data_IF_785649412064
#
_entry.id   IF_785649412064
#
_cell.length_a   1.000
_cell.length_b   1.000
_cell.length_c   1.000
_cell.angle_alpha   90.00
_cell.angle_beta   90.00
_cell.angle_gamma   90.00
#
_symmetry.space_group_name_H-M   'P 1'
#
loop_
_entity.id
_entity.type
_entity.pdbx_description
1 polymer ?
#
# COMPACT_ATOMS: atom_id res chain seq x y z
N UNK A 1 34.04 10.25 -28.66
CA UNK A 1 32.61 10.39 -28.94
C UNK A 1 32.42 9.91 -27.66
N UNK A 2 33.04 9.64 -26.46
CA UNK A 2 32.71 9.39 -25.03
C UNK A 2 32.61 10.87 -24.41
N UNK A 3 33.62 11.55 -24.81
CA UNK A 3 33.47 12.97 -23.95
C UNK A 3 32.26 13.82 -24.63
N UNK A 4 31.89 14.04 -26.05
CA UNK A 4 30.95 14.97 -26.45
C UNK A 4 29.65 14.62 -25.91
N UNK A 5 28.99 13.11 -25.72
CA UNK A 5 28.02 12.36 -24.99
C UNK A 5 27.85 13.00 -23.57
N UNK A 6 28.82 13.09 -22.94
CA UNK A 6 28.91 13.40 -21.45
C UNK A 6 28.18 15.40 -21.12
N UNK A 7 29.02 15.97 -22.40
CA UNK A 7 29.34 17.57 -22.30
C UNK A 7 27.87 17.83 -22.77
N UNK A 8 26.72 16.96 -24.01
CA UNK A 8 25.37 16.80 -24.08
C UNK A 8 25.09 16.61 -22.79
N UNK A 9 25.13 16.02 -22.00
CA UNK A 9 24.24 15.20 -21.19
C UNK A 9 24.39 16.34 -19.71
N UNK A 10 25.74 16.88 -19.30
CA UNK A 10 25.93 17.78 -18.60
C UNK A 10 24.75 18.97 -18.92
N UNK A 11 24.76 19.51 -20.37
CA UNK A 11 23.71 20.32 -21.11
C UNK A 11 22.52 20.53 -20.70
N UNK A 12 22.28 19.05 -20.91
CA UNK A 12 20.55 18.80 -20.75
C UNK A 12 20.22 18.91 -19.12
N UNK A 13 21.34 18.53 -18.59
CA UNK A 13 20.89 18.49 -17.88
C UNK A 13 20.55 19.90 -16.14
N UNK A 14 21.53 20.75 -16.98
CA UNK A 14 21.21 21.99 -16.86
C UNK A 14 20.52 22.91 -16.96
N UNK A 15 19.70 22.31 -18.76
CA UNK A 15 18.24 22.98 -19.37
C UNK A 15 17.36 22.24 -18.55
N UNK A 16 17.08 20.89 -18.07
CA UNK A 16 16.09 20.80 -17.35
C UNK A 16 16.02 21.22 -15.67
N UNK A 17 16.91 21.63 -14.88
CA UNK A 17 17.09 22.16 -13.68
C UNK A 17 16.44 23.46 -13.83
N UNK A 18 17.24 24.23 -15.11
CA UNK A 18 16.43 25.52 -15.45
C UNK A 18 14.81 25.73 -15.68
N UNK A 19 14.64 24.35 -16.33
CA UNK A 19 12.76 24.17 -16.16
C UNK A 19 11.67 23.94 -15.19
N UNK A 20 12.98 24.38 -14.09
CA UNK A 20 12.30 23.79 -12.61
C UNK A 20 11.98 21.96 -12.77
N UNK A 21 12.59 21.39 -13.03
CA UNK A 21 12.36 19.61 -13.38
C UNK A 21 13.00 18.79 -11.49
N UNK A 22 12.22 18.54 -11.09
CA UNK A 22 12.82 17.59 -10.15
C UNK A 22 13.46 16.62 -10.77
N UNK A 23 14.85 16.72 -10.11
CA UNK A 23 15.48 16.04 -10.39
C UNK A 23 15.73 14.50 -10.35
N UNK A 24 15.14 14.11 -8.51
CA UNK A 24 15.14 13.16 -8.10
C UNK A 24 14.29 12.58 -8.71
N UNK A 25 12.84 12.96 -9.08
CA UNK A 25 11.76 12.44 -9.92
C UNK A 25 12.20 11.75 -11.34
N UNK A 26 13.22 12.59 -11.86
CA UNK A 26 13.89 12.54 -13.40
C UNK A 26 15.18 11.26 -13.62
N UNK A 27 15.50 11.53 -12.11
CA UNK A 27 16.09 10.21 -11.79
C UNK A 27 15.45 8.80 -11.90
N UNK A 28 14.22 8.33 -10.90
CA UNK A 28 13.77 7.66 -11.03
C UNK A 28 12.58 7.07 -12.40
N UNK A 29 12.34 8.11 -13.17
CA UNK A 29 11.92 7.82 -14.51
C UNK A 29 12.62 7.32 -15.44
N UNK A 30 13.93 7.84 -15.15
CA UNK A 30 15.28 7.54 -16.16
C UNK A 30 15.34 5.75 -15.82
N UNK A 31 15.01 5.72 -14.69
CA UNK A 31 16.22 4.35 -14.25
C UNK A 31 14.87 3.33 -14.57
N UNK A 32 13.69 4.01 -14.34
CA UNK A 32 12.82 2.65 -14.63
C UNK A 32 12.88 2.47 -16.07
N UNK A 33 12.89 4.00 -17.04
CA UNK A 33 12.74 3.39 -18.65
C UNK A 33 14.03 2.59 -19.10
N UNK A 34 15.23 3.05 -18.87
CA UNK A 34 15.96 2.54 -19.16
C UNK A 34 16.26 0.36 -18.51
N UNK A 35 15.82 0.37 -17.48
CA UNK A 35 16.03 -1.38 -17.27
C UNK A 35 14.31 -1.87 -17.56
N UNK A 36 13.27 -1.06 -16.99
CA UNK A 36 12.34 -2.11 -17.62
C UNK A 36 11.37 -1.69 -18.73
N UNK A 37 12.03 -0.57 -19.34
CA UNK A 37 11.42 0.22 -20.80
C UNK A 37 9.86 0.55 -20.18
N UNK A 38 9.82 0.81 -18.70
CA UNK A 38 8.32 1.49 -18.29
C UNK A 38 8.56 3.26 -19.05
N UNK A 39 7.41 3.49 -19.73
CA UNK A 39 7.07 4.92 -20.15
C UNK A 39 7.64 5.63 -19.21
N UNK A 40 8.42 7.16 -19.58
CA UNK A 40 8.49 8.50 -18.87
C UNK A 40 7.03 9.17 -19.03
N UNK A 41 6.73 9.49 -17.58
CA UNK A 41 5.92 10.26 -17.11
C UNK A 41 5.94 11.63 -18.29
N UNK A 42 4.82 11.84 -18.58
CA UNK A 42 4.76 12.98 -19.74
C UNK A 42 5.15 14.55 -19.58
N UNK A 43 5.06 14.98 -18.41
CA UNK A 43 5.92 16.22 -18.05
C UNK A 43 7.54 16.32 -18.12
N UNK A 44 8.42 14.89 -17.84
CA UNK A 44 9.46 14.47 -17.93
C UNK A 44 9.81 14.65 -18.75
N UNK A 45 8.98 13.52 -20.22
CA UNK A 45 9.00 13.55 -21.33
C UNK A 45 9.17 14.75 -21.95
N UNK A 46 8.07 15.76 -22.23
CA UNK A 46 8.31 16.80 -22.43
C UNK A 46 9.27 17.98 -22.24
N UNK A 47 9.79 17.93 -20.86
CA UNK A 47 11.22 18.73 -20.65
C UNK A 47 12.13 17.98 -21.16
N UNK A 48 12.36 16.42 -20.79
CA UNK A 48 13.29 15.93 -22.12
C UNK A 48 13.77 16.78 -23.76
N UNK A 49 12.31 16.24 -24.01
CA UNK A 49 12.10 16.80 -25.55
C UNK A 49 12.63 18.49 -25.58
N UNK A 50 12.68 18.74 -24.67
CA UNK A 50 12.38 20.58 -24.56
C UNK A 50 13.95 20.82 -24.52
N UNK A 51 15.03 19.75 -23.83
CA UNK A 51 16.62 19.88 -24.38
C UNK A 51 17.25 19.15 -25.19
N UNK A 52 16.32 18.45 -26.19
CA UNK A 52 16.81 17.75 -27.41
C UNK A 52 16.58 16.56 -27.10
N UNK A 53 16.58 15.69 -25.86
CA UNK A 53 16.72 14.18 -25.89
C UNK A 53 15.34 13.43 -26.16
N UNK A 54 15.32 12.21 -26.75
CA UNK A 54 13.98 11.68 -27.11
C UNK A 54 13.82 11.02 -25.97
N UNK A 55 12.46 11.16 -25.04
CA UNK A 55 12.66 10.28 -24.28
C UNK A 55 11.79 8.95 -24.39
N UNK A 56 12.31 8.19 -25.33
CA UNK A 56 11.47 7.12 -25.98
C UNK A 56 13.23 5.85 -26.35
N UNK A 57 13.28 4.73 -25.82
CA UNK A 57 14.03 3.54 -26.42
C UNK A 57 13.50 2.77 -27.33
N UNK A 58 13.52 3.06 -28.35
CA UNK A 58 13.21 2.10 -29.79
C UNK A 58 13.44 0.80 -29.25
N UNK A 59 12.58 -0.26 -29.51
CA UNK A 59 13.23 -2.40 -29.33
C UNK A 59 14.44 -1.93 -30.51
N UNK A 60 15.14 -1.26 -31.23
CA UNK A 60 16.11 -1.65 -32.32
C UNK A 60 17.53 -1.20 -32.06
N UNK A 61 17.44 -0.27 -30.79
CA UNK A 61 18.28 0.90 -30.77
C UNK A 61 19.55 0.68 -30.53
N UNK A 62 20.69 0.84 -30.85
CA UNK A 62 21.94 0.70 -29.77
C UNK A 62 22.06 0.95 -28.43
N UNK A 63 21.81 0.77 -27.20
CA UNK A 63 22.04 1.24 -25.96
C UNK A 63 23.36 1.51 -25.44
N UNK A 64 24.46 1.45 -26.53
CA UNK A 64 25.96 1.85 -26.53
C UNK A 64 26.15 3.81 -26.48
N UNK A 65 25.23 4.05 -27.22
CA UNK A 65 25.34 5.18 -27.52
C UNK A 65 24.04 5.99 -26.94
N UNK A 66 22.96 5.73 -26.18
CA UNK A 66 21.95 6.72 -26.26
C UNK A 66 21.94 7.67 -24.97
N UNK A 67 21.17 8.80 -25.60
CA UNK A 67 21.68 10.03 -24.74
C UNK A 67 20.60 9.89 -23.34
N UNK A 68 19.33 9.28 -23.03
CA UNK A 68 19.00 8.75 -21.96
C UNK A 68 19.81 8.26 -20.98
N UNK A 69 20.99 7.40 -21.33
CA UNK A 69 21.74 6.45 -20.48
C UNK A 69 23.39 7.56 -20.37
N UNK A 70 23.30 8.75 -21.01
CA UNK A 70 24.76 9.46 -20.98
C UNK A 70 23.69 10.19 -19.78
N UNK A 71 22.00 10.99 -20.18
CA UNK A 71 22.01 11.38 -18.88
C UNK A 71 21.73 10.79 -17.36
N UNK A 72 21.41 9.88 -17.25
CA UNK A 72 21.24 8.63 -16.46
C UNK A 72 23.04 9.09 -15.14
N UNK A 73 23.81 8.85 -16.26
CA UNK A 73 25.45 8.90 -15.70
C UNK A 73 25.68 10.01 -15.60
N UNK A 74 25.19 11.29 -15.72
CA UNK A 74 25.56 12.19 -15.49
C UNK A 74 24.64 12.67 -14.23
N UNK A 75 23.43 12.47 -14.16
CA UNK A 75 22.41 12.50 -13.05
C UNK A 75 23.04 12.09 -12.05
N UNK A 76 23.34 10.42 -11.61
CA UNK A 76 23.85 9.68 -10.51
C UNK A 76 25.07 10.74 -9.89
N UNK A 77 26.17 11.37 -11.24
CA UNK A 77 27.33 11.90 -10.63
C UNK A 77 27.49 13.00 -9.74
N UNK A 78 25.88 13.84 -10.11
CA UNK A 78 25.54 15.11 -9.93
C UNK A 78 25.35 14.91 -8.76
N UNK A 79 24.12 14.09 -8.31
CA UNK A 79 23.61 13.48 -7.09
C UNK A 79 24.53 12.35 -6.13
N UNK A 80 25.52 12.01 -6.36
CA UNK A 80 26.96 11.90 -5.61
C UNK A 80 28.03 12.31 -4.92
N UNK A 81 27.89 13.80 -5.49
CA UNK A 81 28.58 14.85 -5.18
C UNK A 81 28.04 15.83 -4.30
N UNK A 82 26.79 15.73 -3.90
CA UNK A 82 26.43 16.63 -2.77
C UNK A 82 27.17 16.24 -1.19
N UNK A 83 27.76 16.79 -0.63
CA UNK A 83 27.82 16.63 0.67
C UNK A 83 27.05 17.02 1.97
N UNK A 84 26.65 15.56 2.46
CA UNK A 84 25.89 15.86 3.80
C UNK A 84 25.97 16.92 4.30
N UNK A 85 25.43 17.45 5.12
CA UNK A 85 25.68 18.34 5.43
C UNK A 85 26.08 18.43 7.02
N UNK A 86 26.92 18.68 7.27
CA UNK A 86 27.51 18.14 9.37
C UNK A 86 26.35 18.76 10.23
N UNK A 87 26.13 17.77 11.36
CA UNK A 87 24.87 17.44 12.31
C UNK A 87 26.19 18.28 13.21
N UNK A 88 26.10 19.52 13.34
CA UNK A 88 26.01 19.96 14.89
C UNK A 88 26.11 19.25 16.25
N UNK A 89 27.02 19.17 17.06
CA UNK A 89 26.61 18.54 18.43
C UNK A 89 25.76 19.49 19.44
N UNK A 90 24.74 18.63 19.83
CA UNK A 90 23.78 19.35 20.67
C UNK A 90 23.97 19.67 22.14
N UNK A 91 24.18 21.13 22.69
CA UNK A 91 24.63 21.09 24.30
C UNK A 91 23.83 20.21 24.99
N UNK A 92 23.70 19.85 25.90
CA UNK A 92 23.28 19.11 27.30
C UNK A 92 22.34 20.25 28.35
N UNK A 93 21.08 19.26 28.11
CA UNK A 93 19.88 20.04 29.16
C UNK A 93 20.10 19.35 30.51
N UNK A 94 20.21 20.31 31.30
CA UNK A 94 19.83 19.73 32.97
C UNK A 94 18.31 19.13 33.01
N UNK A 95 18.25 18.25 34.00
CA UNK A 95 17.59 17.80 34.18
C UNK A 95 16.84 18.14 35.87
N UNK A 96 15.31 18.53 35.69
CA UNK A 96 14.57 19.06 36.47
C UNK A 96 13.69 18.33 37.31
N UNK A 97 13.02 18.10 38.58
CA UNK A 97 12.26 17.26 38.89
C UNK A 97 10.75 16.87 38.77
N UNK A 98 10.13 15.58 38.85
CA UNK A 98 8.59 15.65 38.75
C UNK A 98 7.63 16.12 39.78
N UNK A 99 6.81 16.94 39.50
CA UNK A 99 5.69 16.89 39.83
C UNK A 99 4.60 17.78 39.49
N UNK A 100 3.63 17.64 39.58
CA UNK A 100 2.43 18.15 39.16
C UNK A 100 1.59 19.19 37.87
N UNK A 101 0.73 18.58 37.03
CA UNK A 101 -0.42 18.38 36.96
C UNK A 101 -0.48 17.97 35.25
N UNK A 102 -1.53 16.67 35.37
CA UNK A 102 -1.72 16.19 34.42
C UNK A 102 -3.57 16.93 34.45
N UNK A 103 -3.29 17.84 33.27
CA UNK A 103 -4.58 18.50 32.69
C UNK A 103 -4.32 17.17 31.52
N UNK A 104 -5.64 16.99 30.70
CA UNK A 104 -5.31 16.49 29.50
C UNK A 104 -5.42 17.31 28.09
N UNK A 105 -4.04 17.32 27.58
CA UNK A 105 -4.05 18.19 26.57
C UNK A 105 -3.90 17.09 25.36
N UNK A 106 -4.85 17.14 24.37
CA UNK A 106 -5.49 16.58 23.42
C UNK A 106 -4.86 15.75 22.19
N UNK A 107 -4.70 14.65 21.75
CA UNK A 107 -4.85 14.33 20.10
C UNK A 107 -3.32 14.09 20.19
N UNK A 108 -2.84 13.63 20.59
CA UNK A 108 -1.01 13.48 19.59
C UNK A 108 -1.75 11.72 19.01
N UNK A 109 -1.87 12.03 17.88
CA UNK A 109 -2.51 11.07 16.63
C UNK A 109 -0.70 9.54 16.66
N UNK A 110 -1.28 8.78 17.16
CA UNK A 110 -0.38 7.41 17.06
C UNK A 110 -0.05 7.75 16.16
N UNK A 111 1.64 7.82 15.96
CA UNK A 111 1.98 7.92 14.63
C UNK A 111 2.13 6.65 13.77
N UNK A 112 1.70 6.31 12.72
CA UNK A 112 1.99 5.07 11.96
C UNK A 112 3.13 4.37 11.53
N UNK A 113 3.26 3.07 11.78
CA UNK A 113 4.28 2.65 11.64
C UNK A 113 5.09 2.98 10.56
N UNK A 114 4.69 2.97 9.09
CA UNK A 114 5.34 3.02 7.72
C UNK A 114 4.40 4.05 7.06
N UNK A 115 4.88 5.43 6.84
CA UNK A 115 4.52 6.34 6.36
C UNK A 115 4.81 7.09 4.91
N UNK A 116 4.72 6.52 3.99
CA UNK A 116 5.49 6.93 2.67
C UNK A 116 4.93 8.14 2.33
N UNK A 117 6.01 8.91 1.77
CA UNK A 117 5.40 10.54 1.06
C UNK A 117 4.37 9.60 0.01
N UNK A 118 3.05 10.75 0.31
CA UNK A 118 2.31 10.80 -0.91
C UNK A 118 2.47 11.44 -2.13
N UNK A 119 2.05 10.29 -3.23
CA UNK A 119 2.77 10.92 -4.64
C UNK A 119 1.44 11.97 -5.25
N UNK A 120 2.41 12.94 -6.17
CA UNK A 120 1.47 14.20 -6.15
C UNK A 120 0.44 14.11 -7.01
N UNK A 121 -0.24 13.03 -7.47
CA UNK A 121 -1.66 12.49 -8.73
C UNK A 121 -2.23 11.41 -7.71
N UNK A 122 -1.36 11.19 -6.18
CA UNK A 122 -2.56 10.09 -5.66
C UNK A 122 -3.34 10.92 -4.63
N UNK A 123 -4.80 11.00 -4.37
CA UNK A 123 -5.98 11.22 -3.53
C UNK A 123 -5.83 11.10 -2.39
N UNK A 124 -6.71 11.45 -1.70
CA UNK A 124 -7.00 11.29 0.00
C UNK A 124 -7.52 10.10 0.53
N UNK A 125 -7.96 9.17 -0.62
CA UNK A 125 -8.80 8.21 -0.39
C UNK A 125 -7.50 6.98 -1.27
N UNK A 126 -6.99 7.40 -2.28
CA UNK A 126 -5.73 6.32 -2.72
C UNK A 126 -4.40 5.92 -1.62
N UNK A 127 -4.20 7.42 -0.96
CA UNK A 127 -2.92 7.49 -0.51
C UNK A 127 -3.64 6.85 1.31
N UNK A 128 -4.56 6.98 1.80
CA UNK A 128 -5.15 6.36 3.26
C UNK A 128 -5.42 5.15 3.02
N UNK A 129 -5.77 4.80 1.99
CA UNK A 129 -5.77 3.19 1.35
C UNK A 129 -4.36 2.54 0.90
N UNK A 130 -3.00 3.02 0.82
CA UNK A 130 -2.09 2.56 0.72
C UNK A 130 -1.60 2.51 2.24
N UNK A 131 -1.48 3.67 3.04
CA UNK A 131 -1.21 3.61 4.61
C UNK A 131 -2.35 2.54 5.01
N UNK A 132 -3.48 1.95 5.02
CA UNK A 132 -3.78 1.41 5.58
C UNK A 132 -2.94 -0.18 5.29
N UNK A 133 -2.51 -0.46 4.04
CA UNK A 133 -2.34 -1.54 3.72
C UNK A 133 -0.80 -1.55 4.21
N UNK A 134 -0.29 -0.46 4.36
CA UNK A 134 1.29 -0.30 4.85
C UNK A 134 1.05 -0.57 6.25
N UNK A 135 0.01 -0.52 7.34
CA UNK A 135 -0.13 -0.47 8.79
C UNK A 135 -1.55 -1.35 8.96
N UNK A 136 -0.92 -2.64 9.04
CA UNK A 136 -1.82 -4.26 9.71
C UNK A 136 -2.58 -3.59 10.91
N UNK A 137 -3.52 -3.77 11.17
CA UNK A 137 -4.31 -3.58 12.23
C UNK A 137 -4.89 -1.75 12.38
N UNK A 138 -4.70 -1.10 12.12
CA UNK A 138 -4.59 0.67 11.95
C UNK A 138 -6.14 0.99 11.07
N UNK A 139 -6.82 1.45 11.84
CA UNK A 139 -8.07 2.06 11.58
C UNK A 139 -8.56 2.85 10.62
N UNK A 140 -9.54 2.86 9.96
CA UNK A 140 -9.49 4.09 8.84
C UNK A 140 -9.43 5.37 9.68
N UNK A 141 -9.94 5.90 10.61
CA UNK A 141 -10.20 7.23 10.87
C UNK A 141 -8.63 7.40 11.80
N UNK A 142 -8.04 6.81 12.31
CA UNK A 142 -6.68 6.90 12.52
C UNK A 142 -5.49 6.94 11.66
N UNK A 143 -5.47 6.59 10.40
CA UNK A 143 -5.10 6.56 9.47
C UNK A 143 -5.50 7.79 8.30
N UNK A 144 -6.70 8.29 8.38
CA UNK A 144 -7.00 9.82 7.64
C UNK A 144 -6.16 10.82 9.14
N UNK A 145 -6.44 10.59 9.98
CA UNK A 145 -5.76 11.43 10.89
C UNK A 145 -4.44 11.48 11.10
N UNK A 146 -3.24 10.80 10.53
CA UNK A 146 -2.00 10.70 10.11
C UNK A 146 -1.84 11.92 9.18
N UNK A 147 -2.33 12.13 7.83
CA UNK A 147 -2.21 12.71 6.65
C UNK A 147 -3.11 14.01 6.41
N UNK A 148 -4.68 13.53 7.39
CA UNK A 148 -5.04 15.10 6.69
C UNK A 148 -5.19 15.51 7.89
N UNK A 149 -4.71 16.89 7.28
CA UNK A 149 -4.19 18.13 8.33
C UNK A 149 -5.58 18.87 8.89
N UNK A 150 -6.19 18.99 8.21
CA UNK A 150 -7.33 19.58 8.15
C UNK A 150 -8.49 18.84 8.92
N UNK A 151 -9.07 19.10 10.15
CA UNK A 151 -9.81 18.37 11.18
C UNK A 151 -11.49 18.26 10.30
N UNK A 152 -11.61 19.42 9.44
CA UNK A 152 -13.05 19.58 9.38
C UNK A 152 -13.52 18.33 7.50
N UNK A 153 -11.69 18.26 7.31
CA UNK A 153 -11.73 16.99 6.06
C UNK A 153 -12.29 15.95 6.16
N UNK A 154 -11.83 15.68 7.75
CA UNK A 154 -11.01 14.22 7.56
C UNK A 154 -12.66 13.18 7.69
N UNK A 155 -13.77 13.73 7.84
CA UNK A 155 -15.06 12.56 8.11
C UNK A 155 -15.47 12.49 6.62
N UNK A 156 -15.28 13.42 5.65
CA UNK A 156 -15.67 13.01 4.16
C UNK A 156 -14.57 12.32 3.76
N UNK A 157 -12.79 12.40 3.96
CA UNK A 157 -12.12 11.29 3.34
C UNK A 157 -12.35 10.20 4.17
N UNK A 158 -12.78 9.78 5.39
CA UNK A 158 -13.06 8.46 5.82
C UNK A 158 -13.77 7.98 5.26
N UNK A 159 -14.99 8.77 4.76
CA UNK A 159 -16.65 8.24 4.32
C UNK A 159 -16.01 7.52 2.80
N UNK A 160 -15.14 8.67 2.62
CA UNK A 160 -14.78 7.94 0.83
C UNK A 160 -13.63 6.91 1.17
N UNK A 161 -13.05 6.99 1.58
CA UNK A 161 -12.07 5.52 2.08
C UNK A 161 -13.27 4.40 2.29
N UNK A 162 -14.15 4.52 3.39
CA UNK A 162 -15.19 3.72 3.26
C UNK A 162 -15.81 2.77 2.04
N UNK A 163 -16.50 4.00 1.40
CA UNK A 163 -17.45 3.67 0.61
C UNK A 163 -15.82 2.77 -0.83
N UNK A 164 -15.02 3.28 -0.65
CA UNK A 164 -14.15 2.41 -1.55
C UNK A 164 -13.88 0.90 -1.40
N UNK A 165 -13.77 0.94 0.10
CA UNK A 165 -13.96 -0.87 0.76
C UNK A 165 -15.08 -1.62 0.85
N UNK A 166 -16.43 -0.94 0.84
CA UNK A 166 -18.30 -1.10 0.67
C UNK A 166 -17.73 -1.96 -0.43
N UNK A 167 -17.09 -2.30 -1.90
CA UNK A 167 -17.86 -2.86 -2.78
C UNK A 167 -17.40 -4.39 -2.30
N UNK A 168 -16.68 -4.71 -1.82
CA UNK A 168 -16.09 -6.01 -1.20
C UNK A 168 -17.07 -6.65 -0.12
N UNK A 169 -16.75 -5.63 0.88
CA UNK A 169 -17.62 -5.75 2.51
C UNK A 169 -18.77 -5.73 2.89
N UNK A 170 -19.50 -5.13 1.61
CA UNK A 170 -20.71 -5.07 1.50
C UNK A 170 -21.91 -6.28 1.22
N UNK A 171 -21.15 -7.40 0.52
CA UNK A 171 -21.08 -8.51 -0.35
C UNK A 171 -21.07 -9.35 1.08
N UNK A 172 -20.66 -9.53 2.73
CA UNK A 172 -21.01 -10.30 3.66
C UNK A 172 -22.21 -10.83 3.90
N UNK A 173 -23.30 -10.45 3.65
CA UNK A 173 -24.51 -10.73 3.73
C UNK A 173 -25.05 -11.49 3.10
N UNK A 174 -24.37 -11.70 1.86
CA UNK A 174 -24.83 -12.05 0.68
C UNK A 174 -23.99 -13.90 0.16
N UNK A 175 -22.83 -13.74 1.29
CA UNK A 175 -21.93 -15.31 1.42
C UNK A 175 -22.75 -16.37 1.27
N UNK A 176 -22.16 -17.55 1.09
CA UNK A 176 -22.59 -18.40 1.43
C UNK A 176 -22.21 -18.85 2.77
N UNK A 177 -22.58 -19.52 3.76
CA UNK A 177 -22.42 -20.00 5.08
C UNK A 177 -21.91 -21.31 5.34
N UNK A 178 -21.01 -21.08 6.24
CA UNK A 178 -20.46 -21.96 7.27
C UNK A 178 -20.99 -22.07 8.34
N UNK A 179 -21.61 -22.55 9.34
CA UNK A 179 -22.00 -23.02 10.67
C UNK A 179 -20.71 -22.80 11.41
N UNK A 180 -20.48 -22.35 12.29
CA UNK A 180 -19.77 -22.79 13.51
C UNK A 180 -19.42 -24.17 13.87
N UNK A 181 -20.06 -25.04 13.92
CA UNK A 181 -19.84 -25.95 14.77
C UNK A 181 -19.30 -26.57 13.04
N UNK A 182 -19.41 -26.59 12.21
CA UNK A 182 -18.67 -27.09 10.75
C UNK A 182 -17.07 -26.45 10.71
N UNK A 183 -16.93 -25.27 10.93
CA UNK A 183 -15.63 -24.50 10.66
C UNK A 183 -14.46 -24.75 12.18
N UNK A 184 -15.25 -25.08 13.50
CA UNK A 184 -14.89 -25.54 14.09
C UNK A 184 -14.41 -26.95 14.31
N UNK A 185 -14.31 -27.81 13.16
CA UNK A 185 -14.33 -28.95 13.10
C UNK A 185 -13.26 -29.34 12.97
N UNK A 186 -12.61 -30.39 13.35
CA UNK A 186 -10.91 -31.16 12.86
C UNK A 186 -10.28 -31.05 11.46
N UNK A 187 -11.67 -30.84 10.75
CA UNK A 187 -10.82 -30.19 9.27
C UNK A 187 -10.98 -28.82 9.29
N UNK A 188 -11.34 -28.06 9.58
CA UNK A 188 -11.44 -26.28 9.22
C UNK A 188 -10.44 -26.13 10.18
N UNK A 189 -10.74 -26.48 11.78
CA UNK A 189 -9.90 -25.56 12.66
C UNK A 189 -10.28 -24.38 13.09
N UNK A 190 -11.54 -23.63 12.65
CA UNK A 190 -11.11 -22.57 13.22
C UNK A 190 -11.72 -22.58 14.66
N UNK A 191 -11.24 -21.76 15.76
CA UNK A 191 -11.26 -21.62 17.23
C UNK A 191 -11.61 -20.05 17.62
N UNK A 192 -13.08 -19.84 18.00
CA UNK A 192 -13.22 -18.22 17.99
C UNK A 192 -12.56 -18.52 19.55
N UNK A 193 -12.14 -16.76 19.69
CA UNK A 193 -11.77 -16.31 20.80
C UNK A 193 -12.45 -15.97 21.71
N UNK A 194 -13.99 -16.18 21.05
CA UNK A 194 -14.95 -15.69 22.68
C UNK A 194 -14.59 -17.26 23.22
N UNK A 195 -14.53 -19.02 22.76
CA UNK A 195 -14.95 -19.70 23.82
C UNK A 195 -13.58 -20.26 23.90
N UNK A 196 -12.32 -19.83 23.54
CA UNK A 196 -11.06 -20.46 23.40
C UNK A 196 -10.04 -19.75 24.14
N UNK A 197 -8.72 -20.28 24.61
CA UNK A 197 -7.95 -19.95 25.48
C UNK A 197 -7.39 -18.61 24.50
N UNK A 198 -6.39 -17.75 24.20
CA UNK A 198 -5.88 -17.06 24.01
C UNK A 198 -4.30 -17.64 22.72
N UNK A 199 -4.05 -18.95 23.26
CA UNK A 199 -3.20 -19.26 22.45
C UNK A 199 -3.25 -20.26 21.86
N UNK A 200 -5.21 -20.35 21.35
CA UNK A 200 -4.92 -21.60 20.79
C UNK A 200 -6.30 -21.01 19.79
N UNK A 201 -6.49 -19.77 19.72
CA UNK A 201 -7.65 -19.07 19.04
C UNK A 201 -7.08 -18.57 16.96
N UNK A 202 -7.97 -18.62 16.55
CA UNK A 202 -7.59 -18.41 15.05
C UNK A 202 -7.27 -17.44 14.85
N UNK A 203 -6.07 -16.84 14.54
CA UNK A 203 -6.06 -15.63 14.16
C UNK A 203 -5.99 -15.38 12.61
N UNK A 204 -6.62 -14.10 12.62
CA UNK A 204 -6.93 -13.23 11.06
C UNK A 204 -5.54 -13.50 10.44
N UNK A 205 -5.70 -14.09 8.98
CA UNK A 205 -4.40 -13.47 7.77
C UNK A 205 -3.35 -12.78 7.86
N UNK A 206 -4.33 -11.17 8.73
CA UNK A 206 -3.74 -10.36 8.18
C UNK A 206 -3.23 -9.35 9.96
N UNK A 207 -3.77 -10.72 10.50
CA UNK A 207 -3.14 -10.54 12.18
C UNK A 207 -4.47 -10.20 13.16
N UNK A 208 -4.58 -10.05 14.67
CA UNK A 208 -5.04 -10.11 15.45
C UNK A 208 -6.18 -11.36 15.55
N UNK A 209 -6.82 -11.29 16.71
CA UNK A 209 -7.43 -13.07 17.15
C UNK A 209 -8.75 -12.85 16.23
N UNK A 210 -9.40 -13.80 15.62
CA UNK A 210 -11.46 -14.14 15.19
C UNK A 210 -11.96 -14.30 16.34
N UNK A 211 -13.64 -13.54 16.44
CA UNK A 211 -14.50 -14.10 17.30
C UNK A 211 -15.55 -13.09 16.25
N UNK A 212 -16.54 -14.31 16.69
CA UNK A 212 -18.13 -14.01 16.12
C UNK A 212 -18.72 -13.11 16.73
N UNK A 213 -18.16 -12.87 17.97
CA UNK A 213 -18.52 -12.04 18.76
C UNK A 213 -17.67 -10.87 18.93
N UNK A 214 -17.32 -10.43 18.26
CA UNK A 214 -16.75 -9.25 18.13
C UNK A 214 -17.73 -8.51 16.79
N UNK A 215 -18.08 -7.52 17.78
CA UNK A 215 -19.28 -6.65 16.18
C UNK A 215 -18.24 -5.88 15.39
N UNK A 216 -16.95 -5.72 15.31
CA UNK A 216 -16.30 -5.11 14.11
C UNK A 216 -15.52 -5.92 13.83
N UNK A 217 -16.22 -7.24 13.31
CA UNK A 217 -15.21 -8.29 12.66
C UNK A 217 -16.56 -8.91 11.39
N UNK A 218 -15.88 -9.16 10.60
CA UNK A 218 -16.78 -10.00 9.67
C UNK A 218 -16.27 -11.06 9.22
N UNK A 219 -16.20 -11.73 10.09
CA UNK A 219 -15.72 -13.35 9.53
C UNK A 219 -16.27 -14.15 8.58
N UNK A 220 -14.90 -14.81 7.84
CA UNK A 220 -15.18 -15.32 6.14
C UNK A 220 -14.12 -16.41 6.53
N UNK A 221 -14.65 -17.06 6.28
CA UNK A 221 -13.42 -18.42 5.46
C UNK A 221 -13.00 -18.08 4.09
N UNK A 222 -11.87 -18.12 3.28
CA UNK A 222 -11.31 -17.61 2.45
C UNK A 222 -10.91 -19.04 1.66
N UNK A 223 -11.27 -19.54 0.57
CA UNK A 223 -11.11 -20.71 0.03
C UNK A 223 -9.73 -20.46 -1.14
N UNK A 224 -9.30 -21.47 -1.38
CA UNK A 224 -7.71 -21.79 -2.37
C UNK A 224 -8.34 -21.35 -3.64
N UNK A 225 -9.17 -21.82 -4.04
CA UNK A 225 -10.05 -22.25 -5.40
C UNK A 225 -11.57 -21.67 -4.83
N UNK A 226 -11.94 -20.96 -6.38
CA UNK A 226 -13.60 -20.61 -6.41
C UNK A 226 -14.26 -22.21 -6.73
N UNK A 227 -15.55 -21.88 -6.13
CA UNK A 227 -16.47 -22.55 -6.39
C UNK A 227 -17.75 -21.98 -6.90
N UNK A 228 -18.64 -22.23 -7.67
CA UNK A 228 -20.12 -21.91 -7.75
C UNK A 228 -20.90 -21.30 -6.81
N UNK A 229 -21.70 -20.58 -7.01
CA UNK A 229 -22.05 -19.60 -5.76
C UNK A 229 -23.40 -20.79 -5.35
N UNK A 230 -23.90 -21.58 -5.82
CA UNK A 230 -25.13 -22.71 -5.76
C UNK A 230 -24.23 -23.84 -5.06
N UNK A 231 -23.04 -24.17 -5.10
CA UNK A 231 -22.37 -25.26 -4.21
C UNK A 231 -21.75 -24.86 -2.78
N UNK A 232 -22.14 -25.61 -1.91
CA UNK A 232 -22.11 -24.91 -0.47
C UNK A 232 -20.28 -25.47 -0.27
N UNK A 233 -19.45 -25.91 0.57
CA UNK A 233 -18.30 -25.52 0.52
C UNK A 233 -17.83 -27.61 0.90
N UNK A 234 -16.88 -27.49 -0.42
CA UNK A 234 -16.19 -28.97 0.28
C UNK A 234 -14.81 -28.43 -0.37
N UNK A 235 -14.40 -29.34 0.86
CA UNK A 235 -12.68 -29.36 0.81
C UNK A 235 -11.87 -29.70 -0.74
N UNK A 236 -12.82 -30.57 -1.24
CA UNK A 236 -12.49 -30.91 -2.96
C UNK A 236 -12.40 -30.22 -3.50
N UNK A 237 -13.35 -29.61 -3.72
CA UNK A 237 -13.67 -28.60 -4.30
C UNK A 237 -13.45 -27.36 -4.31
N UNK A 238 -13.08 -26.50 -2.55
CA UNK A 238 -12.47 -25.25 -2.73
C UNK A 238 -11.10 -25.18 -2.37
N UNK A 239 -10.77 -26.53 -1.74
CA UNK A 239 -9.52 -26.57 -0.66
C UNK A 239 -9.25 -26.01 0.51
N UNK A 240 -8.65 -25.93 1.20
CA UNK A 240 -8.43 -25.76 2.32
C UNK A 240 -8.51 -24.03 3.14
N UNK A 241 -9.30 -23.53 3.74
CA UNK A 241 -9.94 -22.00 4.21
C UNK A 241 -8.74 -21.34 5.26
N UNK A 242 -8.49 -20.17 4.78
CA UNK A 242 -7.95 -19.11 5.17
C UNK A 242 -8.72 -18.43 5.85
N UNK A 243 -9.25 -18.35 7.65
CA UNK A 243 -9.83 -17.53 8.42
C UNK A 243 -9.25 -15.67 8.70
N UNK A 244 -10.55 -14.83 7.96
CA UNK A 244 -10.23 -13.65 8.00
C UNK A 244 -10.91 -12.74 8.27
N UNK A 245 -11.17 -11.66 8.83
CA UNK A 245 -11.54 -10.45 8.57
C UNK A 245 -12.07 -10.10 7.11
N UNK A 246 -13.16 -9.77 6.56
CA UNK A 246 -13.31 -9.34 5.56
C UNK A 246 -13.20 -7.69 5.32
N UNK A 247 -12.93 -7.14 6.20
CA UNK A 247 -12.85 -5.59 6.39
C UNK A 247 -11.58 -5.45 5.78
N UNK A 248 -10.63 -6.70 6.57
CA UNK A 248 -9.38 -6.18 6.50
C UNK A 248 -8.69 -7.29 5.07
N UNK A 249 -9.38 -7.81 4.56
CA UNK A 249 -9.51 -8.66 3.18
C UNK A 249 -9.75 -7.20 2.24
N UNK A 250 -11.18 -6.69 2.30
CA UNK A 250 -11.65 -5.61 1.67
C UNK A 250 -9.95 -4.29 1.22
N UNK A 251 -9.82 -4.24 2.79
CA UNK A 251 -9.05 -3.21 2.58
C UNK A 251 -7.25 -4.15 1.45
N UNK A 252 -6.76 -4.29 2.29
CA UNK A 252 -5.92 -5.05 1.33
C UNK A 252 -6.21 -5.50 -0.01
N UNK A 253 -7.28 -5.95 -0.98
CA UNK A 253 -7.66 -6.20 -2.47
C UNK A 253 -7.62 -5.05 -2.80
N UNK A 254 -8.53 -3.84 -2.47
CA UNK A 254 -8.58 -2.19 -2.79
C UNK A 254 -6.78 -1.56 -3.05
N UNK A 255 -5.77 -2.01 -2.33
CA UNK A 255 -4.64 -2.24 -3.00
C UNK A 255 -3.86 -2.54 -3.93
N UNK A 256 -4.40 -4.06 -3.72
CA UNK A 256 -3.70 -5.19 -4.75
C UNK A 256 -4.99 -5.94 -5.05
N UNK A 257 -5.72 -6.23 -5.50
CA UNK A 257 -6.63 -7.15 -5.96
C UNK A 257 -6.43 -8.46 -6.89
N UNK A 258 -5.66 -8.88 -5.47
CA UNK A 258 -4.51 -10.70 -6.23
C UNK A 258 -5.48 -11.21 -4.32
N UNK A 259 -5.84 -12.47 -4.90
CA UNK A 259 -5.73 -13.86 -3.54
C UNK A 259 -4.62 -13.40 -2.46
N UNK A 260 -5.15 -13.62 -1.25
CA UNK A 260 -3.61 -13.36 -0.11
C UNK A 260 -2.65 -14.20 -0.52
N UNK A 261 -3.10 -15.51 -0.42
CA UNK A 261 -2.59 -16.98 -0.62
C UNK A 261 -2.16 -16.87 -2.21
N UNK A 262 -3.09 -17.33 -2.98
CA UNK A 262 -2.58 -17.82 -4.48
C UNK A 262 -2.12 -17.10 -5.70
N UNK A 263 -2.45 -15.58 -5.17
CA UNK A 263 -1.74 -14.45 -6.34
C UNK A 263 -2.93 -14.63 -7.33
N UNK A 264 -3.91 -15.38 -7.39
CA UNK A 264 -5.44 -15.03 -8.41
C UNK A 264 -5.68 -13.92 -8.24
N UNK A 265 -6.31 -13.62 -9.60
CA UNK A 265 -7.17 -12.17 -9.34
C UNK A 265 -8.03 -12.50 -8.08
N UNK A 266 -8.87 -11.72 -7.18
CA UNK A 266 -9.14 -11.34 -6.16
C UNK A 266 -10.09 -10.32 -6.40
N UNK A 267 -11.44 -9.98 -6.51
CA UNK A 267 -12.02 -8.38 -6.65
C UNK A 267 -13.19 -9.01 -6.17
N UNK A 268 -14.09 -7.41 -6.27
CA UNK A 268 -15.66 -7.44 -5.92
C UNK A 268 -16.64 -8.17 -6.84
N UNK A 269 -16.32 -8.76 -8.55
CA UNK A 269 -16.61 -9.57 -8.43
C UNK A 269 -16.87 -10.84 -8.55
N UNK A 270 -15.71 -11.48 -7.82
CA UNK A 270 -15.39 -12.97 -7.75
C UNK A 270 -15.60 -13.27 -6.18
N UNK A 271 -15.55 -12.14 -5.32
CA UNK A 271 -14.87 -12.44 -4.05
C UNK A 271 -16.05 -13.98 -3.13
N UNK A 272 -17.49 -13.77 -3.47
CA UNK A 272 -18.39 -14.39 -3.45
C UNK A 272 -18.33 -16.14 -3.93
N UNK A 273 -17.39 -16.07 -4.51
CA UNK A 273 -16.91 -17.37 -5.40
C UNK A 273 -15.81 -18.44 -4.43
N UNK A 274 -15.39 -17.17 -3.88
CA UNK A 274 -14.14 -17.68 -2.82
C UNK A 274 -14.17 -17.61 -1.35
N UNK A 275 -15.27 -16.78 -0.83
CA UNK A 275 -15.35 -16.37 0.50
C UNK A 275 -16.96 -17.29 0.74
N UNK A 276 -16.59 -17.65 2.27
CA UNK A 276 -17.75 -18.34 2.84
C UNK A 276 -17.68 -17.23 4.28
N UNK A 277 -19.22 -16.98 4.55
CA UNK A 277 -19.19 -16.16 5.70
C UNK A 277 -19.44 -17.56 7.08
N UNK A 278 -18.50 -16.78 8.22
CA UNK A 278 -19.27 -18.09 9.32
C UNK A 278 -20.22 -17.48 10.22
N UNK A 279 -21.20 -18.31 10.55
CA UNK A 279 -22.37 -18.16 11.16
C UNK A 279 -22.68 -19.05 12.35
N UNK A 280 -22.86 -18.21 13.94
CA UNK A 280 -23.04 -18.90 14.89
C UNK A 280 -23.74 -20.16 14.52
#
# INVERSE_FOLDING_TARGET
MRNRGNDEADAALRGLVQQGVNLEHLRTALERHVMQRLPIPRDIGSALQNVGINPSIDSGDSLVQNPLLNLNVALNRMQGLRPSAERAPRPAVPVVPATASRRPDGTRATPLRVMPEREDYENNVAYGMRLLNLNPGVGVRQAVAAFVTDRAERPAVVANIRAALDPIASQFSQLRTISKADAESEELGFKDAADHHPDDVTHCLFGGELSLSNPDQQVIGLAGNPTDMSQPYSQEGNKDLAFMDMKKLAQFLAGKPEHPMTRETLNAENIAKYAFRIVP
#
